data_IF_941957620618
#
_entry.id   IF_941957620618
#
_cell.length_a   1.000
_cell.length_b   1.000
_cell.length_c   1.000
_cell.angle_alpha   90.00
_cell.angle_beta   90.00
_cell.angle_gamma   90.00
#
_symmetry.space_group_name_H-M   'P 1'
#
loop_
_entity.id
_entity.type
_entity.pdbx_description
1 polymer ?
#
# COMPACT_ATOMS: atom_id res chain seq x y z
N UNK A 1 30.19 -11.36 -4.87
CA UNK A 1 29.29 -11.15 -5.41
C UNK A 1 28.73 -9.87 -5.95
N UNK A 2 28.96 -10.18 -7.29
CA UNK A 2 29.06 -8.50 -8.39
C UNK A 2 27.43 -8.25 -8.06
N UNK A 3 27.59 -6.86 -8.16
CA UNK A 3 26.01 -6.51 -7.79
C UNK A 3 25.25 -6.27 -9.18
N UNK A 4 26.58 -6.46 -10.28
CA UNK A 4 26.13 -6.32 -12.01
C UNK A 4 24.71 -7.16 -11.91
N UNK A 5 25.32 -9.07 -11.29
CA UNK A 5 24.50 -10.19 -11.44
C UNK A 5 23.29 -9.92 -10.68
N UNK A 6 23.50 -9.71 -9.25
CA UNK A 6 22.17 -9.49 -8.40
C UNK A 6 21.12 -8.34 -9.24
N UNK A 7 21.52 -7.23 -10.09
CA UNK A 7 20.52 -6.55 -10.66
C UNK A 7 19.84 -7.17 -11.85
N UNK A 8 20.91 -8.33 -12.54
CA UNK A 8 20.18 -8.90 -13.76
C UNK A 8 19.32 -9.86 -13.25
N UNK A 9 19.39 -10.71 -12.23
CA UNK A 9 18.73 -11.18 -11.24
C UNK A 9 17.32 -10.86 -11.10
N UNK A 10 17.87 -9.68 -10.24
CA UNK A 10 16.24 -8.91 -9.96
C UNK A 10 15.13 -8.71 -11.07
N UNK A 11 16.13 -8.17 -12.04
CA UNK A 11 15.48 -7.60 -13.37
C UNK A 11 14.60 -8.75 -13.98
N UNK A 12 15.66 -9.85 -14.34
CA UNK A 12 14.80 -11.44 -14.76
C UNK A 12 13.53 -11.87 -14.02
N UNK A 13 13.83 -11.63 -12.77
CA UNK A 13 12.48 -12.15 -12.03
C UNK A 13 11.18 -11.19 -11.98
N UNK A 14 11.58 -10.10 -11.81
CA UNK A 14 10.38 -9.33 -11.83
C UNK A 14 9.71 -8.56 -12.76
N UNK A 15 10.94 -8.65 -14.31
CA UNK A 15 9.96 -8.04 -15.60
C UNK A 15 9.05 -8.96 -16.10
N UNK A 16 9.02 -10.45 -16.04
CA UNK A 16 8.46 -10.94 -16.71
C UNK A 16 6.97 -11.39 -15.71
N UNK A 17 6.63 -11.11 -14.29
CA UNK A 17 5.67 -10.92 -13.57
C UNK A 17 4.65 -10.02 -14.09
N UNK A 18 5.66 -8.35 -14.35
CA UNK A 18 4.85 -7.74 -14.85
C UNK A 18 4.38 -7.59 -16.22
N UNK A 19 5.27 -8.61 -16.96
CA UNK A 19 4.76 -8.74 -18.49
C UNK A 19 3.31 -9.44 -18.31
N UNK A 20 3.14 -9.99 -17.63
CA UNK A 20 2.04 -11.51 -17.77
C UNK A 20 1.49 -10.22 -16.85
N UNK A 21 1.39 -9.93 -16.07
CA UNK A 21 0.38 -9.02 -15.54
C UNK A 21 -0.14 -7.83 -16.68
N UNK A 22 0.34 -7.57 -17.49
CA UNK A 22 -0.02 -6.60 -18.46
C UNK A 22 -0.38 -7.40 -19.46
N UNK A 23 0.08 -8.52 -19.87
CA UNK A 23 -0.48 -9.04 -21.16
C UNK A 23 -2.04 -9.68 -20.91
N UNK A 24 -2.65 -10.15 -19.30
CA UNK A 24 -3.60 -10.53 -19.26
C UNK A 24 -4.84 -9.45 -19.17
N UNK A 25 -4.08 -8.00 -19.81
CA UNK A 25 -5.46 -6.89 -19.79
C UNK A 25 -6.39 -7.27 -20.56
N UNK A 26 -6.09 -8.44 -21.58
CA UNK A 26 -7.31 -8.47 -22.86
C UNK A 26 -7.73 -10.01 -22.21
N UNK A 27 -7.79 -10.49 -21.39
CA UNK A 27 -8.32 -11.80 -20.92
C UNK A 27 -9.51 -11.32 -20.35
N UNK A 28 -10.76 -11.96 -20.91
CA UNK A 28 -11.88 -11.90 -20.23
C UNK A 28 -12.14 -12.82 -19.14
N UNK A 29 -11.92 -12.56 -18.09
CA UNK A 29 -11.58 -13.52 -16.72
C UNK A 29 -13.43 -13.39 -15.99
N UNK A 30 -13.91 -14.43 -15.68
CA UNK A 30 -14.96 -14.77 -15.08
C UNK A 30 -15.49 -13.70 -14.09
N UNK A 31 -16.57 -13.43 -13.91
CA UNK A 31 -17.02 -11.96 -12.76
C UNK A 31 -16.43 -12.65 -11.05
N UNK A 32 -16.42 -13.69 -11.29
CA UNK A 32 -16.16 -14.35 -9.85
C UNK A 32 -14.80 -13.88 -9.86
N UNK A 33 -13.62 -14.39 -10.96
CA UNK A 33 -11.89 -13.79 -10.56
C UNK A 33 -12.39 -12.26 -10.45
N UNK A 34 -12.62 -11.64 -11.28
CA UNK A 34 -12.53 -10.13 -11.32
C UNK A 34 -12.78 -9.59 -9.49
N UNK A 35 -14.25 -10.04 -8.97
CA UNK A 35 -14.37 -9.84 -8.20
C UNK A 35 -13.39 -10.06 -6.72
N UNK A 36 -12.82 -11.25 -6.35
CA UNK A 36 -11.81 -11.46 -5.81
C UNK A 36 -10.78 -10.95 -6.62
N UNK A 37 -9.78 -10.58 -7.52
CA UNK A 37 -9.25 -9.89 -7.72
C UNK A 37 -8.92 -8.21 -7.32
N UNK A 38 -10.26 -7.98 -7.14
CA UNK A 38 -10.42 -6.39 -6.75
C UNK A 38 -10.30 -6.41 -5.24
N UNK A 39 -10.45 -7.52 -4.32
CA UNK A 39 -10.20 -7.35 -2.99
C UNK A 39 -8.79 -7.66 -2.78
N UNK A 40 -8.46 -8.34 -3.48
CA UNK A 40 -7.33 -8.75 -3.09
C UNK A 40 -5.80 -7.44 -2.68
N UNK A 41 -5.74 -6.31 -3.43
CA UNK A 41 -5.18 -5.04 -3.24
C UNK A 41 -5.71 -4.59 -1.92
N UNK A 42 -6.67 -4.32 -1.87
CA UNK A 42 -7.56 -3.75 -0.37
C UNK A 42 -7.16 -4.56 0.86
N UNK A 43 -7.49 -6.32 1.24
CA UNK A 43 -6.92 -6.79 1.76
C UNK A 43 -5.32 -7.10 2.10
N UNK A 44 -4.57 -6.66 0.90
CA UNK A 44 -3.09 -6.78 1.30
C UNK A 44 -2.30 -5.41 2.06
N UNK A 45 -2.90 -4.32 1.45
CA UNK A 45 -2.91 -3.51 2.53
C UNK A 45 -3.42 -3.33 3.75
N UNK A 46 -4.47 -4.05 4.06
CA UNK A 46 -4.86 -4.07 5.29
C UNK A 46 -4.35 -4.66 6.07
N UNK A 47 -4.17 -5.90 5.68
CA UNK A 47 -2.97 -6.74 6.38
C UNK A 47 -1.78 -6.31 6.31
N UNK A 48 -1.02 -5.50 5.77
CA UNK A 48 0.25 -4.98 5.70
C UNK A 48 0.50 -3.83 6.44
N UNK A 49 -0.83 -2.79 6.72
CA UNK A 49 -1.12 -1.99 7.39
C UNK A 49 -1.49 -1.69 8.40
N UNK A 50 -2.75 -2.58 9.20
CA UNK A 50 -2.99 -3.12 10.44
C UNK A 50 -2.02 -3.81 11.45
N UNK A 51 -1.09 -4.88 11.41
CA UNK A 51 0.18 -4.98 12.12
C UNK A 51 1.29 -3.67 12.04
N UNK A 52 1.31 -3.29 10.82
CA UNK A 52 2.29 -2.11 11.63
C UNK A 52 1.71 -0.97 12.60
N UNK A 53 0.49 -0.47 12.19
CA UNK A 53 0.18 0.10 13.17
C UNK A 53 0.11 -0.45 14.52
N UNK A 54 -0.48 -1.65 14.47
CA UNK A 54 -0.50 -1.88 15.79
C UNK A 54 0.69 -2.87 16.88
N UNK A 55 1.48 -2.82 16.29
CA UNK A 55 3.16 -3.99 16.46
C UNK A 55 4.11 -2.82 16.74
N UNK A 56 3.68 -1.33 16.62
CA UNK A 56 4.87 -0.83 16.83
C UNK A 56 5.05 -0.34 18.47
N UNK A 57 5.63 0.50 19.22
CA UNK A 57 5.68 1.00 20.12
C UNK A 57 5.14 2.02 20.43
N UNK A 58 4.99 2.78 19.27
CA UNK A 58 4.41 4.03 19.12
C UNK A 58 3.26 3.62 18.46
N UNK A 59 2.23 2.82 19.04
CA UNK A 59 1.08 2.69 18.28
C UNK A 59 -0.16 3.69 18.67
N UNK A 60 0.04 4.35 19.89
CA UNK A 60 -0.87 5.45 20.53
C UNK A 60 -0.73 6.66 19.34
N UNK A 61 0.32 7.36 18.72
CA UNK A 61 0.77 7.92 18.08
C UNK A 61 -0.08 7.83 16.03
N UNK A 62 0.30 6.48 15.99
CA UNK A 62 0.28 6.11 14.59
C UNK A 62 -1.46 5.56 14.40
N UNK A 63 -2.62 5.13 15.45
CA UNK A 63 -3.73 5.21 15.32
C UNK A 63 -4.29 6.48 15.16
N UNK A 64 -4.12 7.36 15.95
CA UNK A 64 -4.81 8.51 15.31
C UNK A 64 -4.81 9.35 13.94
N UNK A 65 -3.13 8.96 13.21
CA UNK A 65 -2.68 9.66 12.37
C UNK A 65 -3.21 8.26 11.15
N UNK A 66 -3.25 7.03 11.35
CA UNK A 66 -4.36 6.14 10.52
C UNK A 66 -5.56 6.27 10.14
N UNK A 67 -6.42 6.98 11.04
CA UNK A 67 -7.90 7.16 11.82
C UNK A 67 -8.20 8.62 10.75
N UNK A 68 -6.87 9.48 10.95
CA UNK A 68 -7.27 10.90 10.57
C UNK A 68 -7.21 10.61 8.92
N UNK A 69 -6.04 9.79 8.74
CA UNK A 69 -5.79 9.39 6.90
C UNK A 69 -6.84 9.02 6.25
N UNK A 70 -7.71 7.58 6.94
CA UNK A 70 -8.14 7.03 6.03
C UNK A 70 -9.82 7.80 6.23
N UNK A 71 -9.65 8.82 7.26
CA UNK A 71 -11.00 9.65 7.09
C UNK A 71 -10.92 10.79 6.12
N UNK A 72 -9.92 10.96 5.80
CA UNK A 72 -9.74 12.18 4.64
C UNK A 72 -9.39 11.38 2.88
N UNK A 73 -8.82 9.86 3.24
CA UNK A 73 -9.44 9.28 1.95
C UNK A 73 -10.82 8.84 1.34
N UNK A 74 -10.92 8.47 2.47
CA UNK A 74 -12.63 8.38 2.64
C UNK A 74 -13.95 10.03 1.88
N UNK A 75 -13.08 10.72 2.20
CA UNK A 75 -13.92 12.22 1.82
C UNK A 75 -13.39 12.51 0.50
N UNK A 76 -12.08 12.47 0.75
CA UNK A 76 -11.12 12.92 -0.85
C UNK A 76 -11.74 11.79 -2.21
N UNK A 77 -11.75 10.75 -1.73
CA UNK A 77 -11.42 10.12 -2.72
C UNK A 77 -10.10 9.91 -3.64
N UNK A 78 -9.15 10.46 -2.94
CA UNK A 78 -7.77 11.56 -4.06
C UNK A 78 -6.71 10.44 -3.36
N UNK A 79 -5.93 9.71 -3.20
CA UNK A 79 -4.78 8.99 -3.36
C UNK A 79 -3.65 9.77 -3.11
N UNK A 80 -3.31 11.28 -3.88
CA UNK A 80 -2.26 11.71 -3.31
C UNK A 80 -2.62 12.62 -2.14
N UNK A 81 -4.01 13.41 -2.14
CA UNK A 81 -4.09 14.36 -0.78
C UNK A 81 -4.28 12.93 0.35
N UNK A 82 -4.35 11.96 0.35
CA UNK A 82 -4.57 11.32 1.27
C UNK A 82 -3.38 10.63 1.76
N UNK A 83 -2.31 10.37 1.30
CA UNK A 83 -0.80 10.64 1.37
C UNK A 83 -0.05 11.53 2.31
N UNK A 84 -0.57 12.83 1.23
CA UNK A 84 0.07 14.24 2.39
C UNK A 84 -0.63 14.38 3.50
N UNK A 85 -2.02 14.06 3.57
CA UNK A 85 -2.48 14.41 4.76
C UNK A 85 -2.22 13.34 5.91
N UNK A 86 -2.12 11.83 5.78
CA UNK A 86 -1.49 10.91 6.70
C UNK A 86 0.28 11.62 7.00
N UNK A 87 0.67 12.04 6.25
CA UNK A 87 1.92 12.70 6.45
C UNK A 87 2.17 13.68 7.24
N UNK A 88 1.24 14.47 6.98
CA UNK A 88 1.23 15.92 7.76
C UNK A 88 0.51 15.82 9.29
N UNK A 89 -0.64 14.44 9.43
CA UNK A 89 -1.06 13.99 10.49
C UNK A 89 -0.16 13.32 11.34
N UNK A 90 0.91 12.88 11.01
CA UNK A 90 1.91 11.99 11.91
C UNK A 90 3.01 12.83 11.84
N UNK A 91 3.48 14.07 11.43
CA UNK A 91 3.85 15.41 11.50
C UNK A 91 3.54 15.74 12.36
N UNK A 92 2.14 16.44 12.97
CA UNK A 92 1.99 16.93 13.83
C UNK A 92 1.50 16.35 15.03
N UNK A 93 1.34 14.94 15.18
CA UNK A 93 1.16 14.12 16.15
C UNK A 93 2.54 14.43 17.06
N UNK A 94 3.80 13.41 16.01
CA UNK A 94 5.01 13.15 16.48
C UNK A 94 5.37 14.76 17.10
N UNK A 95 5.20 16.24 16.65
CA UNK A 95 5.67 17.30 17.07
C UNK A 95 4.78 18.21 17.96
N UNK A 96 3.42 17.55 18.08
CA UNK A 96 3.03 17.82 19.61
C UNK A 96 3.39 17.27 20.86
N UNK A 97 4.51 16.54 20.58
CA UNK A 97 5.29 15.61 21.59
C UNK A 97 4.49 15.01 22.67
N UNK A 98 2.71 15.11 22.37
CA UNK A 98 2.26 13.55 22.65
C UNK A 98 2.87 12.14 22.13
#
# INVERSE_FOLDING_TARGET
MSTTVILLLMWAVTYPMRLLGLSLGGVRLPPFWLNFLKFVPVSVFAALVVPDVLGSPEWTWRLPAALVAGLLIWRTRNLGAGILAGFAAYWLVRGAGL
#
